data_IF_488871169814
#
_entry.id   IF_488871169814
#
_cell.length_a   1.000
_cell.length_b   1.000
_cell.length_c   1.000
_cell.angle_alpha   90.00
_cell.angle_beta   90.00
_cell.angle_gamma   90.00
#
_symmetry.space_group_name_H-M   'P 1'
#
loop_
_entity.id
_entity.type
_entity.pdbx_description
1 polymer ?
#
# COMPACT_ATOMS: atom_id res chain seq x y z
N UNK A 1 14.01 15.03 -3.64
CA UNK A 1 13.84 13.55 -4.35
C UNK A 1 14.20 12.47 -3.06
N UNK A 2 13.29 11.96 -2.44
CA UNK A 2 13.56 10.91 -1.51
C UNK A 2 13.94 8.98 -2.33
N UNK A 3 14.93 8.67 -1.50
CA UNK A 3 15.03 7.42 -2.31
C UNK A 3 15.33 6.50 -1.10
N UNK A 4 13.69 5.59 -0.66
CA UNK A 4 14.36 4.70 -0.08
C UNK A 4 14.28 3.39 -0.47
N UNK A 5 15.19 2.28 0.18
CA UNK A 5 15.51 0.81 -0.12
C UNK A 5 15.06 0.35 0.63
N UNK A 6 14.70 -0.97 0.20
CA UNK A 6 13.79 -2.09 1.36
C UNK A 6 14.86 -3.49 0.88
N UNK A 7 15.17 -4.29 1.74
CA UNK A 7 15.44 -5.37 1.43
C UNK A 7 15.10 -6.46 0.37
N UNK A 8 14.26 -6.65 0.21
CA UNK A 8 13.12 -7.20 -0.75
C UNK A 8 12.23 -6.70 -1.84
N UNK A 9 11.32 -7.27 -2.32
CA UNK A 9 10.40 -7.28 -3.07
C UNK A 9 8.76 -7.10 -2.15
N UNK A 10 9.24 -8.15 -1.45
CA UNK A 10 7.88 -7.94 -0.27
C UNK A 10 7.89 -7.02 0.59
N UNK A 11 9.19 -6.43 1.57
CA UNK A 11 9.61 -5.60 1.84
C UNK A 11 8.80 -3.85 1.44
N UNK A 12 8.83 -4.13 0.03
CA UNK A 12 8.78 -2.89 -0.74
C UNK A 12 7.17 -3.10 -0.71
N UNK A 13 6.75 -4.10 -1.18
CA UNK A 13 5.13 -4.23 -1.32
C UNK A 13 4.50 -3.74 0.12
N UNK A 14 4.68 -4.11 1.10
CA UNK A 14 4.66 -3.57 2.72
C UNK A 14 4.55 -2.68 2.83
N UNK A 15 5.88 -1.44 2.64
CA UNK A 15 6.26 -0.28 2.89
C UNK A 15 4.86 0.84 2.03
N UNK A 16 4.73 0.31 0.72
CA UNK A 16 3.96 0.97 0.08
C UNK A 16 2.75 1.08 0.32
N UNK A 17 2.39 -0.34 1.13
CA UNK A 17 0.71 -0.80 1.41
C UNK A 17 0.70 0.39 2.77
N UNK A 18 1.60 0.46 3.59
CA UNK A 18 1.11 1.03 4.42
C UNK A 18 1.19 2.91 4.19
N UNK A 19 1.90 2.99 3.45
CA UNK A 19 1.77 4.61 3.25
C UNK A 19 0.46 4.61 2.44
N UNK A 20 -0.25 3.95 1.88
CA UNK A 20 -1.59 4.09 1.35
C UNK A 20 -2.49 3.71 2.09
N UNK A 21 -2.39 2.60 3.16
CA UNK A 21 -3.18 2.49 4.37
C UNK A 21 -3.12 4.04 5.29
N UNK A 22 -2.53 4.80 5.46
CA UNK A 22 -2.38 5.73 6.54
C UNK A 22 -2.49 6.85 5.78
N UNK A 23 -2.74 7.29 4.34
CA UNK A 23 -3.23 8.07 3.47
C UNK A 23 -4.26 8.07 3.74
N UNK A 24 -4.93 6.95 3.16
CA UNK A 24 -6.57 6.68 3.46
C UNK A 24 -7.43 6.83 4.92
N UNK A 25 -6.10 6.17 5.63
CA UNK A 25 -6.95 6.59 6.83
C UNK A 25 -6.55 7.73 7.62
N UNK A 26 -5.64 8.72 7.40
CA UNK A 26 -5.81 10.17 7.24
C UNK A 26 -6.96 11.41 6.50
N UNK A 27 -7.08 10.82 5.69
CA UNK A 27 -7.81 11.32 4.62
C UNK A 27 -9.18 10.31 3.72
N UNK A 28 -10.19 9.80 4.36
CA UNK A 28 -10.72 8.72 3.69
C UNK A 28 -11.39 8.84 2.38
N UNK A 29 -11.35 10.14 1.98
CA UNK A 29 -11.71 10.85 0.76
C UNK A 29 -11.02 11.12 -0.42
N UNK A 30 -9.73 9.67 -0.17
CA UNK A 30 -8.36 10.61 -0.67
C UNK A 30 -8.14 10.23 -2.06
N UNK A 31 -7.90 10.53 -3.15
CA UNK A 31 -8.23 10.62 -4.50
C UNK A 31 -6.51 9.92 -4.55
N UNK A 32 -6.68 8.46 -4.91
CA UNK A 32 -5.36 7.37 -4.90
C UNK A 32 -5.36 6.97 -6.31
N UNK A 33 -4.72 7.30 -7.38
CA UNK A 33 -4.24 6.56 -8.83
C UNK A 33 -3.51 5.61 -8.55
N UNK A 34 -3.98 4.47 -9.12
CA UNK A 34 -3.33 3.09 -8.33
C UNK A 34 -2.34 2.79 -10.07
N UNK A 35 -0.93 2.31 -9.92
CA UNK A 35 -0.74 1.57 -11.23
C UNK A 35 -0.89 0.26 -11.77
N UNK A 36 -0.79 0.14 -12.84
CA UNK A 36 -0.53 -0.89 -13.26
C UNK A 36 0.57 -1.91 -13.33
N UNK A 37 0.56 -3.18 -13.75
CA UNK A 37 1.69 -3.86 -13.92
C UNK A 37 2.26 -5.14 -12.66
N UNK A 38 3.29 -6.12 -12.97
CA UNK A 38 3.57 -6.88 -11.84
C UNK A 38 3.72 -6.68 -10.47
N UNK A 39 5.32 -5.61 -10.11
CA UNK A 39 5.52 -4.55 -9.04
C UNK A 39 4.40 -4.25 -8.39
N UNK A 40 2.79 -3.86 -8.57
CA UNK A 40 2.08 -3.45 -7.89
C UNK A 40 0.89 -4.43 -7.16
N UNK A 41 1.23 -5.74 -7.72
CA UNK A 41 0.56 -6.75 -6.90
C UNK A 41 1.01 -7.50 -5.78
N UNK A 42 2.28 -6.88 -5.54
CA UNK A 42 2.70 -7.16 -3.99
C UNK A 42 1.87 -6.28 -3.13
N UNK A 43 1.46 -5.20 -3.40
CA UNK A 43 1.00 -4.03 -2.89
C UNK A 43 -0.27 -4.05 -2.89
N UNK A 44 -0.79 -4.66 -3.69
CA UNK A 44 -2.59 -5.29 -3.88
C UNK A 44 -2.73 -6.26 -2.63
N UNK A 45 -2.47 -7.13 -2.59
CA UNK A 45 -2.11 -8.24 -2.15
C UNK A 45 -2.10 -7.70 -0.30
N UNK A 46 -1.32 -7.14 -0.09
CA UNK A 46 -1.01 -6.28 1.61
C UNK A 46 -2.44 -5.57 1.82
N UNK A 47 -2.93 -4.66 0.63
CA UNK A 47 -3.80 -4.09 1.19
C UNK A 47 -4.96 -4.65 1.08
N UNK A 48 -5.29 -5.97 0.73
CA UNK A 48 -6.64 -6.76 1.07
C UNK A 48 -6.48 -7.82 1.95
N UNK A 49 -5.17 -8.05 2.17
CA UNK A 49 -4.87 -8.86 3.56
C UNK A 49 -5.31 -7.43 4.83
N UNK A 50 -4.64 -6.00 4.52
CA UNK A 50 -5.06 -5.26 5.54
C UNK A 50 -6.54 -4.86 6.41
N UNK A 51 -7.01 -5.23 4.72
CA UNK A 51 -8.96 -4.96 4.80
C UNK A 51 -9.45 -6.09 5.42
N UNK A 52 -8.80 -7.58 5.18
CA UNK A 52 -9.11 -8.44 5.73
C UNK A 52 -9.59 -8.85 7.43
N UNK A 53 -8.47 -7.87 7.74
CA UNK A 53 -8.22 -8.24 9.16
C UNK A 53 -9.04 -6.98 9.98
N UNK A 54 -9.63 -5.99 9.22
CA UNK A 54 -10.09 -4.67 9.55
C UNK A 54 -9.46 -3.70 10.39
N UNK A 55 -8.29 -3.79 9.02
CA UNK A 55 -6.75 -2.45 9.68
C UNK A 55 -7.58 -1.14 8.81
N UNK A 56 -7.92 -1.50 7.66
CA UNK A 56 -8.62 -0.68 7.16
C UNK A 56 -9.87 -0.90 6.10
N UNK A 57 -10.58 0.23 5.89
CA UNK A 57 -11.79 0.11 4.80
C UNK A 57 -11.73 0.92 4.01
N UNK A 58 -11.87 0.77 2.40
CA UNK A 58 -11.41 0.78 1.31
C UNK A 58 -12.75 1.44 0.44
#
# INVERSE_FOLDING_TARGET
MNVEQTDDYAALSDAVAKAVIETVTQKPDALICIAGGDTPLGVFAALVHASKQGKVDF
#
